data_IF_508291418374
#
_entry.id   IF_508291418374
#
_cell.length_a   1.000
_cell.length_b   1.000
_cell.length_c   1.000
_cell.angle_alpha   90.00
_cell.angle_beta   90.00
_cell.angle_gamma   90.00
#
_symmetry.space_group_name_H-M   'P 1'
#
loop_
_entity.id
_entity.type
_entity.pdbx_description
1 polymer ?
#
# COMPACT_ATOMS: atom_id res chain seq x y z
N UNK A 1 -5.03 -36.78 -20.32
CA UNK A 1 -5.85 -35.68 -19.27
C UNK A 1 -4.28 -34.83 -18.42
N UNK A 2 -3.47 -34.40 -19.24
CA UNK A 2 -2.17 -33.82 -18.35
C UNK A 2 -2.33 -32.11 -19.32
N UNK A 3 -2.77 -32.05 -19.99
CA UNK A 3 -2.88 -30.17 -20.76
C UNK A 3 -3.20 -29.41 -20.27
N UNK A 4 -5.05 -29.62 -19.47
CA UNK A 4 -5.46 -28.68 -18.86
C UNK A 4 -5.00 -27.93 -17.54
N UNK A 5 -4.00 -28.67 -16.60
CA UNK A 5 -3.59 -28.06 -15.65
C UNK A 5 -2.58 -27.10 -15.23
N UNK A 6 -1.77 -27.27 -16.40
CA UNK A 6 -0.51 -26.50 -16.86
C UNK A 6 -0.87 -25.10 -17.58
N UNK A 7 -1.77 -25.17 -18.28
CA UNK A 7 -2.75 -23.43 -18.92
C UNK A 7 -3.48 -22.91 -17.59
N UNK A 8 -4.05 -23.64 -16.68
CA UNK A 8 -4.22 -23.26 -15.85
C UNK A 8 -3.68 -22.49 -14.52
N UNK A 9 -2.63 -23.11 -14.45
CA UNK A 9 -1.43 -22.76 -13.58
C UNK A 9 -0.79 -20.88 -13.79
N UNK A 10 -0.47 -20.97 -15.48
CA UNK A 10 0.22 -20.02 -16.27
C UNK A 10 -0.96 -18.51 -16.52
N UNK A 11 -2.15 -18.80 -16.06
CA UNK A 11 -3.35 -17.70 -16.16
C UNK A 11 -3.27 -17.18 -15.05
N UNK A 12 -2.50 -17.35 -14.17
CA UNK A 12 -2.74 -16.62 -12.40
C UNK A 12 -1.04 -16.38 -12.37
N UNK A 13 -0.21 -16.13 -12.94
CA UNK A 13 1.18 -15.42 -12.38
C UNK A 13 0.82 -13.53 -12.54
N UNK A 14 0.21 -13.16 -11.54
CA UNK A 14 -0.05 -11.90 -11.49
C UNK A 14 1.61 -11.45 -11.12
N UNK A 15 1.71 -10.24 -11.75
CA UNK A 15 3.54 -9.81 -11.77
C UNK A 15 3.06 -8.19 -10.65
N UNK A 16 3.96 -8.05 -9.90
CA UNK A 16 4.24 -6.64 -9.34
C UNK A 16 4.05 -5.72 -10.58
N UNK A 17 3.78 -5.99 -11.72
CA UNK A 17 3.96 -4.89 -12.81
C UNK A 17 1.90 -4.44 -12.93
N UNK A 18 1.23 -5.64 -12.21
CA UNK A 18 -0.22 -5.57 -12.38
C UNK A 18 -0.71 -4.89 -11.13
N UNK A 19 0.04 -5.11 -10.01
CA UNK A 19 -0.02 -4.21 -8.88
C UNK A 19 -0.29 -2.99 -8.94
N UNK A 20 1.44 -2.37 -9.55
CA UNK A 20 1.23 -1.16 -9.87
C UNK A 20 0.34 -0.87 -11.32
N UNK A 21 0.05 -1.05 -12.17
CA UNK A 21 -1.11 -0.70 -13.02
C UNK A 21 -2.24 -0.71 -12.43
N UNK A 22 -2.80 -1.45 -11.80
CA UNK A 22 -4.28 -1.41 -10.67
C UNK A 22 -3.97 -0.65 -9.45
N UNK A 23 -2.73 0.10 -8.69
CA UNK A 23 -2.64 1.24 -7.74
C UNK A 23 -2.16 2.41 -8.78
N UNK A 24 -2.04 2.54 -9.88
CA UNK A 24 -1.97 3.96 -10.57
C UNK A 24 -3.53 4.39 -11.02
N UNK A 25 -4.05 3.27 -10.96
CA UNK A 25 -5.67 3.62 -11.05
C UNK A 25 -6.67 4.31 -10.03
N UNK A 26 -5.93 4.28 -8.85
CA UNK A 26 -6.04 5.00 -7.72
C UNK A 26 -5.93 6.15 -8.43
N UNK A 27 -7.47 7.20 -8.44
CA UNK A 27 -7.05 8.62 -8.77
C UNK A 27 -6.51 8.77 -6.78
N UNK A 28 -5.39 10.05 -6.93
CA UNK A 28 -5.36 10.73 -5.80
C UNK A 28 -6.48 12.29 -5.54
N UNK A 29 -7.08 11.30 -4.87
CA UNK A 29 -8.19 12.40 -4.62
C UNK A 29 -7.61 13.53 -3.78
N UNK A 30 -6.57 13.79 -3.12
CA UNK A 30 -5.85 14.40 -1.92
C UNK A 30 -5.62 15.70 -2.02
N UNK A 31 -6.47 16.61 -1.48
CA UNK A 31 -6.22 18.13 -1.61
C UNK A 31 -4.99 18.46 -1.63
N UNK A 32 -4.49 19.39 -2.52
CA UNK A 32 -3.37 19.78 -2.64
C UNK A 32 -2.48 20.42 -1.34
N UNK A 33 -3.09 20.24 -0.48
CA UNK A 33 -2.62 21.11 0.77
C UNK A 33 -2.92 20.07 1.98
N UNK A 34 -3.65 18.61 1.99
CA UNK A 34 -3.42 18.03 3.32
C UNK A 34 -2.35 16.41 3.44
N UNK A 35 -1.87 16.23 2.15
CA UNK A 35 -1.00 15.11 2.21
C UNK A 35 -0.01 14.86 1.41
N UNK A 36 0.98 15.00 2.14
CA UNK A 36 2.56 15.08 1.26
C UNK A 36 3.20 13.95 1.06
N UNK A 37 2.57 13.10 0.90
CA UNK A 37 2.95 11.36 0.60
C UNK A 37 2.32 10.94 -0.31
N UNK A 38 3.17 10.20 -1.30
CA UNK A 38 2.70 9.48 -1.97
C UNK A 38 1.98 8.42 -1.70
N UNK A 39 0.99 7.54 -2.31
CA UNK A 39 -0.63 7.34 -1.93
C UNK A 39 0.24 5.66 -2.05
N UNK A 40 0.93 5.38 -3.24
CA UNK A 40 2.08 3.88 -2.97
C UNK A 40 2.74 4.00 -1.94
N UNK A 41 3.29 5.00 -1.46
CA UNK A 41 4.52 4.91 0.14
C UNK A 41 3.68 4.49 0.96
N UNK A 42 2.51 4.64 1.23
CA UNK A 42 1.54 4.67 1.89
C UNK A 42 1.24 3.31 2.15
N UNK A 43 0.43 2.98 1.13
CA UNK A 43 0.05 1.66 0.90
C UNK A 43 1.29 0.30 1.00
N UNK A 44 2.59 0.91 0.47
CA UNK A 44 3.58 -0.32 0.65
C UNK A 44 4.09 -0.47 2.01
N UNK A 45 3.86 0.29 3.00
CA UNK A 45 4.70 0.94 4.49
C UNK A 45 3.11 -0.17 5.02
N UNK A 46 1.81 0.02 4.92
CA UNK A 46 0.87 -0.16 5.48
C UNK A 46 0.91 -1.92 5.17
N UNK A 47 0.87 -2.31 3.85
CA UNK A 47 0.94 -4.19 3.14
C UNK A 47 2.13 -4.26 4.35
N UNK A 48 3.62 -3.81 4.04
CA UNK A 48 4.49 -4.48 4.83
C UNK A 48 4.58 -5.18 6.43
N UNK A 49 4.02 -3.30 6.98
CA UNK A 49 3.26 -3.54 8.69
C UNK A 49 2.57 -5.21 8.81
N UNK A 50 1.74 -5.11 7.94
CA UNK A 50 0.50 -5.93 8.21
C UNK A 50 1.33 -7.63 8.03
N UNK A 51 1.86 -7.98 6.74
CA UNK A 51 2.27 -8.87 6.89
C UNK A 51 3.58 -9.10 7.83
N UNK A 52 4.52 -7.73 8.75
CA UNK A 52 4.92 -8.39 10.27
C UNK A 52 4.35 -8.31 11.21
N UNK A 53 2.98 -8.29 11.05
CA UNK A 53 2.01 -8.81 11.99
C UNK A 53 1.38 -7.47 12.74
N UNK A 54 1.80 -6.79 12.14
CA UNK A 54 1.24 -5.02 12.93
C UNK A 54 0.12 -5.26 12.64
N UNK A 55 -0.67 -5.09 14.04
CA UNK A 55 -2.52 -4.60 14.22
C UNK A 55 -3.33 -3.93 14.12
N UNK A 56 -2.31 -2.47 14.10
CA UNK A 56 -3.11 -1.15 14.30
C UNK A 56 -1.90 -0.25 13.41
N UNK A 57 -2.76 0.92 13.27
CA UNK A 57 -1.74 1.82 12.42
C UNK A 57 -1.06 2.67 13.07
N UNK A 58 -0.18 2.70 14.81
CA UNK A 58 0.27 2.91 15.70
C UNK A 58 1.75 1.72 15.35
N UNK A 59 1.32 0.32 15.50
CA UNK A 59 2.03 -0.27 14.81
C UNK A 59 2.35 -0.50 13.67
N UNK A 60 2.72 -0.02 12.49
CA UNK A 60 2.62 0.16 11.46
C UNK A 60 3.37 1.57 11.18
N UNK A 61 3.03 2.68 11.77
CA UNK A 61 3.67 3.72 12.34
C UNK A 61 5.13 3.51 12.82
N UNK A 62 5.11 2.86 13.69
CA UNK A 62 6.31 1.98 14.66
C UNK A 62 7.05 1.40 13.64
N UNK A 63 6.50 0.54 13.14
CA UNK A 63 7.51 -0.54 12.13
C UNK A 63 7.83 0.79 10.96
N UNK A 64 7.42 1.31 10.33
CA UNK A 64 7.64 1.97 9.24
C UNK A 64 9.14 3.20 9.80
N UNK A 65 8.71 3.95 11.37
CA UNK A 65 10.25 4.50 11.68
C UNK A 65 11.39 3.23 12.29
N UNK A 66 11.12 2.31 12.72
CA UNK A 66 12.45 0.92 12.80
C UNK A 66 12.90 0.89 11.09
N UNK A 67 12.11 0.62 9.98
CA UNK A 67 12.44 0.19 8.64
C UNK A 67 12.45 1.92 7.68
N UNK A 68 12.87 2.73 8.35
CA UNK A 68 12.83 3.78 7.71
C UNK A 68 13.93 3.88 6.59
N UNK A 69 14.90 3.63 7.24
CA UNK A 69 15.89 3.56 6.29
C UNK A 69 16.02 2.72 4.99
N UNK A 70 15.50 1.31 5.14
CA UNK A 70 15.35 0.32 4.42
C UNK A 70 14.01 0.78 2.97
N UNK A 71 13.00 1.52 3.69
CA UNK A 71 12.20 2.20 2.94
C UNK A 71 12.79 3.18 2.35
N UNK A 72 13.47 3.83 2.25
CA UNK A 72 14.17 4.71 1.81
C UNK A 72 14.91 4.46 0.68
N UNK A 73 15.39 3.11 0.58
CA UNK A 73 16.00 2.58 -0.55
C UNK A 73 14.98 2.39 -1.76
N UNK A 74 14.18 2.38 -1.74
CA UNK A 74 12.65 2.06 -3.10
C UNK A 74 11.64 2.75 -2.73
N UNK A 75 11.43 4.02 -1.58
CA UNK A 75 10.08 4.88 -1.26
C UNK A 75 10.96 5.80 -1.38
N UNK A 76 10.29 7.33 -2.05
CA UNK A 76 11.11 8.69 -1.89
C UNK A 76 10.71 9.15 -0.88
N UNK A 77 10.16 9.04 0.23
CA UNK A 77 9.55 9.79 1.04
C UNK A 77 9.65 10.74 1.75
N UNK A 78 9.58 11.54 0.61
CA UNK A 78 9.73 13.34 0.52
C UNK A 78 9.44 14.04 2.25
N UNK A 79 8.74 13.37 2.55
CA UNK A 79 7.75 13.76 4.65
C UNK A 79 8.22 13.05 5.43
N UNK A 80 9.08 11.50 5.05
CA UNK A 80 9.18 10.44 5.93
C UNK A 80 8.13 9.45 6.29
N UNK A 81 8.05 8.89 7.53
CA UNK A 81 7.11 8.17 7.63
C UNK A 81 5.77 8.79 8.06
N UNK A 82 4.66 8.56 7.79
CA UNK A 82 3.55 9.05 8.34
C UNK A 82 2.53 8.29 9.99
N UNK A 83 2.11 9.35 10.43
CA UNK A 83 1.65 9.03 11.78
C UNK A 83 0.43 7.99 11.47
N UNK A 84 0.30 7.19 12.72
CA UNK A 84 -1.52 6.47 12.73
C UNK A 84 -2.64 7.38 12.47
N UNK A 85 -2.57 8.81 12.42
CA UNK A 85 -3.82 9.04 12.29
C UNK A 85 -3.80 9.54 10.82
N UNK A 86 -2.73 9.92 10.09
CA UNK A 86 -2.94 10.01 8.77
C UNK A 86 -2.77 8.38 7.75
N UNK A 87 -2.02 7.64 8.25
CA UNK A 87 -2.88 6.27 7.75
C UNK A 87 -4.28 6.14 7.95
N UNK A 88 -5.20 6.11 8.79
CA UNK A 88 -6.67 6.06 8.95
C UNK A 88 -6.98 7.18 8.39
N UNK A 89 -6.67 8.30 8.01
CA UNK A 89 -7.57 9.31 6.78
C UNK A 89 -6.87 8.65 5.51
N UNK A 90 -5.84 8.18 5.44
CA UNK A 90 -5.87 7.61 3.65
C UNK A 90 -6.87 6.42 3.70
N UNK A 91 -7.12 5.78 4.72
CA UNK A 91 -7.68 4.21 4.54
C UNK A 91 -8.98 4.70 4.22
N UNK A 92 -9.60 5.35 5.43
CA UNK A 92 -10.75 5.68 5.22
C UNK A 92 -11.40 6.58 4.00
N UNK A 93 -10.61 7.19 3.19
CA UNK A 93 -10.85 7.78 1.94
C UNK A 93 -10.88 6.66 0.54
N UNK A 94 -10.08 5.46 0.97
CA UNK A 94 -9.96 4.85 -0.04
C UNK A 94 -11.28 3.40 0.36
N UNK A 95 -11.72 3.57 1.58
CA UNK A 95 -13.08 2.60 1.56
C UNK A 95 -13.89 3.12 0.60
N UNK A 96 -14.63 2.04 -0.55
CA UNK A 96 -15.87 3.15 -1.22
C UNK A 96 -17.38 3.42 -0.64
N UNK A 97 -17.63 4.26 -0.96
CA UNK A 97 -19.11 4.44 -0.80
C UNK A 97 -19.54 3.30 -1.31
N UNK A 98 -19.79 1.74 -1.17
CA UNK A 98 -20.80 0.94 -1.12
C UNK A 98 -21.72 0.77 0.21
N UNK A 99 -21.95 2.14 1.14
CA UNK A 99 -22.85 1.25 1.86
C UNK A 99 -24.15 1.77 0.99
N UNK A 100 -25.04 0.98 0.91
CA UNK A 100 -26.66 1.05 1.07
C UNK A 100 -26.95 -0.24 1.63
#
# INVERSE_FOLDING_TARGET
MKRKVAAQIESKRRTIADLITYFSKITDEQKPNGIRHKLMDIIVIAICGAICGAKDWGMIEHFGNIKRKWFETFLELSHGILSHSTFGKVFTRLTHRNAR
#
